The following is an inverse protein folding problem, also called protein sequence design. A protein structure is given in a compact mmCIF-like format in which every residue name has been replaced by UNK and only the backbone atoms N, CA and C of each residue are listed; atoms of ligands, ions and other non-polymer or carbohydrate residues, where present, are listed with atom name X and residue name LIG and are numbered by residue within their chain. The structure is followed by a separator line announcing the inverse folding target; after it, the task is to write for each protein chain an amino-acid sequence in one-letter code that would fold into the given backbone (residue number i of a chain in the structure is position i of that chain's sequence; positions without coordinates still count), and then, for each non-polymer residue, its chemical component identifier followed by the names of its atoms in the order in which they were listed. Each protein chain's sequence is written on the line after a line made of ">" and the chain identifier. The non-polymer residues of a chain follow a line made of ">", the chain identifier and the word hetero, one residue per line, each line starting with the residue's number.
data_IF_472621692577
#
_entry.id   IF_472621692577
#
_cell.length_a   1.000
_cell.length_b   1.000
_cell.length_c   1.000
_cell.angle_alpha   90.00
_cell.angle_beta   90.00
_cell.angle_gamma   90.00
#
_symmetry.space_group_name_H-M   'P 1'
#
loop_
_entity.id
_entity.type
_entity.pdbx_description
1 polymer ?
#
# COMPACT_ATOMS: atom_id res chain seq x y z
N UNK A 1 42.61 -19.15 7.16
CA UNK A 1 41.77 -18.60 7.94
C UNK A 1 41.00 -19.15 7.68
N UNK A 2 40.65 -20.22 9.09
CA UNK A 2 39.52 -20.56 9.54
C UNK A 2 37.65 -19.66 9.18
N UNK A 3 37.16 -19.99 8.29
CA UNK A 3 35.67 -19.59 8.51
C UNK A 3 34.88 -19.72 9.68
N UNK A 4 34.77 -18.85 10.76
CA UNK A 4 34.22 -19.65 11.90
C UNK A 4 32.80 -20.07 11.73
N UNK A 5 32.33 -21.34 12.14
CA UNK A 5 31.16 -22.19 11.70
C UNK A 5 30.36 -21.19 12.20
N UNK A 6 30.06 -20.15 12.62
CA UNK A 6 29.24 -18.96 13.31
C UNK A 6 28.90 -18.70 11.94
N UNK A 7 29.50 -18.12 11.09
CA UNK A 7 29.40 -17.41 9.44
C UNK A 7 28.41 -18.35 9.02
N UNK A 8 28.93 -19.63 8.63
CA UNK A 8 28.32 -20.71 8.04
C UNK A 8 26.73 -20.68 8.36
N UNK A 9 26.41 -21.01 9.91
CA UNK A 9 24.87 -21.33 10.14
C UNK A 9 23.85 -19.81 10.52
N UNK A 10 24.96 -18.79 10.06
CA UNK A 10 24.22 -17.48 9.77
C UNK A 10 23.61 -17.11 8.70
N UNK A 11 24.54 -17.82 7.26
CA UNK A 11 24.06 -18.37 5.64
C UNK A 11 23.06 -19.04 5.52
N UNK A 12 23.40 -20.22 6.36
CA UNK A 12 22.01 -21.23 6.59
C UNK A 12 20.59 -20.99 6.89
N UNK A 13 20.73 -20.09 8.08
CA UNK A 13 19.45 -19.39 8.77
C UNK A 13 18.73 -18.54 7.69
N UNK A 14 19.65 -18.01 6.91
CA UNK A 14 18.90 -16.73 5.94
C UNK A 14 18.60 -17.51 4.56
N UNK A 15 19.09 -18.67 4.15
CA UNK A 15 18.50 -19.66 3.25
C UNK A 15 16.77 -20.56 3.97
N UNK A 16 17.14 -20.47 4.75
CA UNK A 16 15.54 -21.38 5.67
C UNK A 16 14.48 -20.52 5.34
N UNK A 17 14.64 -19.26 5.46
CA UNK A 17 14.33 -17.99 5.55
C UNK A 17 13.14 -17.88 3.75
N UNK A 18 14.24 -18.36 3.01
CA UNK A 18 13.82 -17.94 1.41
C UNK A 18 13.25 -18.82 0.55
N UNK A 19 12.79 -19.97 1.46
CA UNK A 19 11.92 -20.94 0.94
C UNK A 19 10.45 -21.20 1.34
N UNK A 20 9.97 -20.63 2.66
CA UNK A 20 8.64 -20.65 3.04
C UNK A 20 7.85 -19.78 2.02
N UNK A 21 6.97 -19.62 0.83
CA UNK A 21 5.99 -18.55 0.79
C UNK A 21 4.87 -19.14 1.75
N UNK A 22 4.63 -17.91 2.54
CA UNK A 22 3.88 -18.15 3.43
C UNK A 22 2.72 -17.52 2.45
N UNK A 23 1.83 -18.25 2.35
CA UNK A 23 0.76 -18.41 1.03
C UNK A 23 -0.52 -17.28 2.50
N UNK A 24 0.00 -16.48 2.48
CA UNK A 24 -0.82 -15.29 3.07
C UNK A 24 -2.38 -15.28 1.79
N UNK A 25 -3.58 -15.98 2.31
CA UNK A 25 -4.47 -15.49 1.80
C UNK A 25 -4.77 -14.01 0.96
N UNK A 26 -4.15 -13.83 0.21
CA UNK A 26 -4.67 -12.10 -0.74
C UNK A 26 -5.74 -11.99 -1.27
N UNK A 27 -6.43 -10.82 -0.59
CA UNK A 27 -7.99 -9.84 -1.72
C UNK A 27 -7.30 -9.89 -3.21
N UNK A 28 -6.09 -9.60 -3.42
CA UNK A 28 -5.82 -9.53 -4.84
C UNK A 28 -4.61 -10.72 -5.54
N UNK A 29 -4.62 -10.74 -6.39
CA UNK A 29 -3.45 -11.02 -7.38
C UNK A 29 -2.49 -10.13 -8.06
N UNK A 30 -1.06 -10.18 -8.27
CA UNK A 30 -0.24 -9.72 -8.27
C UNK A 30 -0.81 -8.55 -9.78
N UNK A 31 -1.74 -9.05 -9.88
CA UNK A 31 -1.61 -8.37 -11.34
C UNK A 31 -3.15 -7.03 -10.87
N UNK A 32 -3.25 -7.07 -9.74
CA UNK A 32 -4.59 -6.32 -9.21
C UNK A 32 -5.93 -7.02 -9.22
N UNK A 33 -6.17 -7.99 -9.74
CA UNK A 33 -7.54 -8.73 -9.65
C UNK A 33 -7.59 -8.99 -8.70
N UNK A 34 -9.04 -9.09 -7.89
CA UNK A 34 -9.10 -9.79 -7.09
C UNK A 34 -9.06 -11.26 -7.31
N UNK A 35 -8.72 -11.83 -6.10
CA UNK A 35 -8.90 -13.82 -5.83
C UNK A 35 -10.35 -14.34 -5.43
N UNK A 36 -10.27 -15.46 -5.84
CA UNK A 36 -11.44 -16.29 -5.33
C UNK A 36 -12.09 -15.17 -3.89
N UNK A 37 -10.62 -15.11 -3.14
CA UNK A 37 -11.03 -14.52 -1.41
C UNK A 37 -11.54 -13.81 -1.58
N UNK A 38 -11.03 -12.98 -2.69
CA UNK A 38 -11.42 -11.36 -2.51
C UNK A 38 -12.90 -10.98 -3.01
N UNK A 39 -13.46 -12.16 -3.84
CA UNK A 39 -14.99 -11.97 -4.40
C UNK A 39 -15.53 -12.71 -3.21
N UNK A 40 -15.06 -13.71 -2.27
CA UNK A 40 -15.98 -14.39 -1.12
C UNK A 40 -16.06 -13.35 0.12
N UNK A 41 -14.88 -12.56 0.29
CA UNK A 41 -14.94 -10.97 1.04
C UNK A 41 -15.87 -10.24 0.64
N UNK A 42 -16.07 -9.75 -0.54
CA UNK A 42 -17.22 -8.87 -1.47
C UNK A 42 -18.66 -9.08 -1.20
N UNK A 43 -19.42 -10.88 -1.07
CA UNK A 43 -20.19 -11.83 -0.60
C UNK A 43 -20.18 -11.41 0.87
N UNK A 44 -19.32 -11.86 1.75
CA UNK A 44 -19.45 -11.65 3.19
C UNK A 44 -20.09 -9.90 3.71
N UNK A 45 -19.13 -9.15 2.57
CA UNK A 45 -19.48 -7.77 2.99
C UNK A 45 -20.78 -7.26 2.44
N UNK A 46 -21.33 -7.94 1.26
CA UNK A 46 -22.23 -7.25 0.68
C UNK A 46 -23.69 -6.85 1.47
N UNK A 47 -24.46 -7.65 2.65
CA UNK A 47 -24.90 -7.15 3.60
C UNK A 47 -24.61 -5.88 4.09
N UNK A 48 -23.63 -5.50 4.87
CA UNK A 48 -22.99 -4.50 5.63
C UNK A 48 -23.07 -3.27 4.40
N UNK A 49 -22.45 -3.71 3.13
CA UNK A 49 -22.51 -2.68 2.42
C UNK A 49 -24.32 -2.16 1.84
N UNK A 50 -24.89 -2.88 1.82
CA UNK A 50 -26.38 -2.82 1.78
C UNK A 50 -26.82 -2.11 2.91
N UNK A 51 -26.60 -2.06 4.37
CA UNK A 51 -26.84 -1.51 5.11
C UNK A 51 -26.38 -0.01 5.31
N UNK A 52 -24.90 -0.08 4.95
CA UNK A 52 -24.04 1.58 5.36
C UNK A 52 -23.95 2.44 4.35
N UNK A 53 -24.63 1.96 3.23
CA UNK A 53 -23.95 2.81 1.94
C UNK A 53 -22.61 3.48 1.80
N UNK A 54 -22.62 4.67 1.60
CA UNK A 54 -21.26 5.35 2.09
C UNK A 54 -20.39 4.81 2.86
N UNK A 55 -20.79 4.97 4.33
CA UNK A 55 -20.16 5.01 5.58
C UNK A 55 -19.38 3.22 5.39
N UNK A 56 -19.95 2.72 4.37
CA UNK A 56 -18.80 1.79 4.32
C UNK A 56 -17.61 1.59 4.09
N UNK A 57 -17.31 2.79 3.37
CA UNK A 57 -16.06 3.35 3.14
C UNK A 57 -15.45 3.33 4.36
N UNK A 58 -16.04 4.35 5.16
CA UNK A 58 -15.32 4.39 6.59
C UNK A 58 -15.09 3.48 7.42
N UNK A 59 -16.00 2.47 6.89
CA UNK A 59 -16.03 1.16 8.38
C UNK A 59 -14.57 0.39 7.28
N UNK A 60 -14.37 0.87 6.09
CA UNK A 60 -12.82 -0.16 5.99
C UNK A 60 -11.74 0.80 5.53
N UNK A 61 -11.88 2.08 6.11
CA UNK A 61 -10.72 3.08 5.92
C UNK A 61 -10.31 2.94 4.44
N UNK A 62 -11.55 3.57 3.50
CA UNK A 62 -10.93 3.41 2.61
C UNK A 62 -10.23 2.60 1.71
N UNK A 63 -10.35 1.69 2.18
CA UNK A 63 -9.52 0.67 1.42
C UNK A 63 -9.57 -0.07 -0.19
N UNK A 64 -8.64 -0.29 -0.76
CA UNK A 64 -8.80 0.05 -2.66
C UNK A 64 -9.63 -1.25 -3.17
N UNK A 65 -10.02 -2.24 -1.78
CA UNK A 65 -10.67 -3.31 -1.82
C UNK A 65 -11.86 -2.94 -1.52
N UNK A 66 -12.02 -2.47 -0.58
CA UNK A 66 -14.08 -1.94 -0.22
C UNK A 66 -14.47 -0.95 -1.25
N UNK A 67 -13.58 -0.06 -2.16
CA UNK A 67 -14.15 0.35 -3.35
C UNK A 67 -14.25 -0.16 -4.42
N UNK A 68 -13.07 -1.13 -4.74
CA UNK A 68 -13.38 -2.18 -6.33
C UNK A 68 -14.45 -3.27 -6.01
N UNK A 69 -14.98 -3.31 -4.40
CA UNK A 69 -15.73 -4.12 -4.22
C UNK A 69 -17.23 -3.21 -4.22
N UNK A 70 -17.10 -2.14 -4.20
CA UNK A 70 -18.37 -1.24 -4.14
C UNK A 70 -18.83 -1.15 -5.70
N UNK A 71 -18.10 -1.35 -6.42
CA UNK A 71 -18.20 -1.33 -7.91
C UNK A 71 -18.79 -2.43 -8.88
N UNK A 72 -17.98 -3.70 -7.71
CA UNK A 72 -18.20 -5.02 -8.11
C UNK A 72 -19.61 -5.04 -7.50
N UNK A 73 -20.40 -5.03 -6.85
CA UNK A 73 -21.27 -5.27 -6.16
C UNK A 73 -22.60 -4.37 -6.81
N UNK A 74 -22.20 -3.13 -7.33
CA UNK A 74 -23.46 -2.99 -8.58
C UNK A 74 -23.21 -2.60 -9.81
N UNK A 75 -21.73 -3.56 -10.14
CA UNK A 75 -22.24 -4.18 -11.66
C UNK A 75 -23.30 -4.96 -11.86
N UNK A 76 -23.87 -5.35 -13.43
CA UNK A 76 -24.61 -6.23 -13.86
C UNK A 76 -24.09 -7.60 -13.63
N UNK A 77 -23.07 -7.82 -13.71
CA UNK A 77 -22.16 -9.18 -13.21
C UNK A 77 -22.24 -9.77 -11.89
N UNK A 78 -22.65 -8.77 -11.22
CA UNK A 78 -22.79 -8.83 -9.48
C UNK A 78 -24.05 -10.45 -9.27
N UNK A 79 -24.76 -10.51 -10.17
CA UNK A 79 -26.18 -11.05 -10.23
C UNK A 79 -26.37 -12.47 -11.03
N UNK A 80 -24.79 -12.20 -11.81
CA UNK A 80 -24.72 -13.62 -12.56
C UNK A 80 -24.38 -14.89 -12.21
N UNK A 81 -25.31 -15.94 -12.49
CA UNK A 81 -25.28 -17.43 -11.71
C UNK A 81 -24.87 -18.37 -12.61
N UNK A 82 -23.75 -18.33 -13.06
CA UNK A 82 -23.14 -19.48 -14.40
C UNK A 82 -22.11 -19.93 -13.54
N UNK A 83 -21.80 -20.76 -14.02
CA UNK A 83 -20.94 -21.87 -13.33
C UNK A 83 -18.95 -20.91 -13.32
N UNK A 84 -19.10 -20.29 -14.18
CA UNK A 84 -17.91 -19.19 -14.81
C UNK A 84 -18.15 -18.03 -13.61
N UNK A 85 -18.91 -17.49 -12.84
CA UNK A 85 -19.47 -16.36 -12.10
C UNK A 85 -18.03 -15.81 -11.47
N UNK A 86 -17.57 -16.89 -10.96
CA UNK A 86 -16.58 -16.14 -9.83
C UNK A 86 -14.91 -15.70 -10.92
N UNK A 87 -14.79 -16.96 -11.87
CA UNK A 87 -14.07 -16.32 -13.05
C UNK A 87 -14.23 -15.14 -13.76
N UNK A 88 -15.45 -14.89 -13.92
CA UNK A 88 -16.22 -13.38 -14.68
C UNK A 88 -15.86 -12.27 -13.54
N UNK A 89 -16.27 -12.34 -12.92
CA UNK A 89 -15.71 -11.62 -11.20
C UNK A 89 -14.72 -10.72 -11.01
N UNK A 90 -13.64 -12.20 -10.88
CA UNK A 90 -12.09 -12.04 -10.80
C UNK A 90 -11.53 -10.49 -11.48
N UNK A 91 -12.06 -11.21 -13.51
CA UNK A 91 -11.42 -10.50 -14.77
C UNK A 91 -12.20 -9.30 -14.54
N UNK A 92 -13.55 -8.64 -14.29
CA UNK A 92 -14.45 -7.71 -14.08
C UNK A 92 -13.59 -6.78 -13.01
N UNK A 93 -13.27 -7.50 -11.65
CA UNK A 93 -12.35 -6.82 -10.27
C UNK A 93 -11.11 -6.19 -10.99
N UNK A 94 -10.20 -6.77 -12.01
CA UNK A 94 -9.28 -6.01 -12.58
C UNK A 94 -9.05 -5.16 -13.27
N UNK A 95 -10.58 -4.57 -13.73
CA UNK A 95 -10.62 -3.51 -14.41
C UNK A 95 -11.59 -2.30 -13.51
N UNK A 96 -12.19 -2.19 -12.96
CA UNK A 96 -12.05 -1.55 -11.95
C UNK A 96 -10.68 -1.19 -10.79
N UNK A 97 -10.00 -1.91 -10.79
CA UNK A 97 -8.99 -2.00 -9.89
C UNK A 97 -7.92 -1.26 -10.68
N UNK A 98 -8.01 -1.11 -12.16
CA UNK A 98 -7.34 -0.04 -13.09
C UNK A 98 -8.00 1.25 -12.90
N UNK A 99 -9.16 1.55 -12.92
CA UNK A 99 -10.23 2.37 -12.45
C UNK A 99 -9.37 3.37 -11.77
N UNK A 100 -9.66 2.63 -10.46
CA UNK A 100 -9.32 3.17 -9.00
C UNK A 100 -7.35 3.70 -9.30
N UNK A 101 -7.14 2.99 -9.41
CA UNK A 101 -5.43 3.29 -10.00
C UNK A 101 -5.65 4.17 -10.46
N UNK A 102 -5.70 4.51 -12.00
CA UNK A 102 -5.69 5.77 -13.12
C UNK A 102 -6.17 7.05 -12.12
N UNK A 103 -7.51 7.10 -11.65
CA UNK A 103 -8.03 7.86 -10.36
C UNK A 103 -6.80 8.29 -9.77
N UNK A 104 -6.72 7.88 -8.84
CA UNK A 104 -5.76 7.84 -7.82
C UNK A 104 -4.05 8.79 -8.35
N UNK A 105 -3.88 8.37 -9.28
CA UNK A 105 -2.86 8.80 -10.19
C UNK A 105 -2.80 10.20 -11.03
N UNK A 106 -4.05 10.59 -11.72
CA UNK A 106 -4.83 11.65 -11.85
C UNK A 106 -4.59 12.68 -10.37
N UNK A 107 -5.48 12.31 -9.41
CA UNK A 107 -5.46 13.08 -8.03
C UNK A 107 -4.57 13.37 -7.52
N UNK A 108 -3.22 12.41 -7.26
CA UNK A 108 -2.44 13.11 -7.11
C UNK A 108 -0.76 13.98 -8.21
N UNK A 109 -1.60 13.86 -9.52
CA UNK A 109 -1.29 14.73 -9.80
C UNK A 109 -1.40 16.24 -9.93
N UNK A 110 -2.58 16.23 -9.46
CA UNK A 110 -3.65 17.60 -9.12
C UNK A 110 -3.30 17.86 -7.32
N UNK A 111 -2.91 17.06 -6.50
CA UNK A 111 -2.86 17.29 -4.85
C UNK A 111 -3.69 17.30 -4.55
N UNK A 112 -5.10 16.27 -5.09
CA UNK A 112 -6.27 16.00 -4.68
C UNK A 112 -6.31 14.92 -3.86
N UNK A 113 -7.25 14.27 -2.75
CA UNK A 113 -7.21 13.02 -2.75
C UNK A 113 -8.45 12.98 -2.13
N UNK A 114 -9.46 11.72 -3.59
CA UNK A 114 -10.55 11.55 -3.00
C UNK A 114 -10.57 10.35 -2.76
N UNK A 115 -11.52 9.49 -1.46
CA UNK A 115 -11.93 8.51 -1.06
C UNK A 115 -12.88 7.64 -1.73
N UNK A 116 -13.88 8.29 -2.85
CA UNK A 116 -15.28 7.52 -2.88
C UNK A 116 -14.84 6.44 -4.28
N UNK A 117 -15.45 5.41 -4.46
CA UNK A 117 -15.32 4.10 -5.65
C UNK A 117 -14.98 5.23 -7.19
N UNK A 118 -13.64 4.86 -7.93
CA UNK A 118 -13.97 5.28 -9.01
C UNK A 118 -14.90 5.30 -9.52
N UNK A 119 -15.12 6.09 -10.84
CA UNK A 119 -16.49 6.60 -11.89
C UNK A 119 -15.84 5.64 -12.47
N UNK A 120 -17.48 5.25 -13.36
CA UNK A 120 -17.36 4.35 -13.73
C UNK A 120 -17.69 4.47 -15.44
N UNK A 121 -17.04 4.54 -16.53
CA UNK A 121 -17.52 5.34 -17.68
C UNK A 121 -18.15 4.27 -17.78
N UNK A 122 -19.71 4.76 -18.31
CA UNK A 122 -20.95 4.21 -18.76
C UNK A 122 -21.79 3.26 -17.75
N UNK A 123 -22.07 3.49 -16.80
CA UNK A 123 -23.58 3.36 -15.88
C UNK A 123 -24.16 4.02 -17.13
N UNK A 124 -24.85 3.24 -18.14
CA UNK A 124 -26.17 3.67 -18.83
C UNK A 124 -27.43 4.18 -18.28
N UNK A 125 -27.52 5.47 -18.06
CA UNK A 125 -29.26 6.08 -17.87
C UNK A 125 -28.85 6.94 -17.22
N UNK A 126 -27.71 8.37 -17.52
CA UNK A 126 -28.59 9.67 -17.34
C UNK A 126 -28.33 10.68 -18.35
N UNK A 127 -29.83 11.05 -18.92
CA UNK A 127 -29.64 11.79 -20.05
C UNK A 127 -28.81 13.46 -20.04
N UNK A 128 -28.29 13.35 -21.09
CA UNK A 128 -27.38 14.69 -21.32
C UNK A 128 -27.61 15.94 -20.76
N UNK A 129 -27.83 16.10 -19.85
CA UNK A 129 -28.02 17.86 -19.38
C UNK A 129 -26.85 18.74 -20.34
N UNK A 130 -27.65 19.65 -21.34
CA UNK A 130 -26.38 20.26 -22.28
C UNK A 130 -25.22 20.68 -21.57
N UNK A 131 -24.56 20.33 -21.40
CA UNK A 131 -22.64 21.24 -21.18
C UNK A 131 -23.06 22.07 -22.21
N UNK A 132 -22.88 23.52 -21.40
CA UNK A 132 -22.73 24.88 -22.04
C UNK A 132 -21.52 25.18 -21.31
N UNK A 133 -20.58 24.82 -22.09
CA UNK A 133 -19.09 25.59 -22.09
C UNK A 133 -19.49 27.07 -21.91
N UNK A 134 -19.28 27.72 -20.69
CA UNK A 134 -18.58 28.70 -20.92
C UNK A 134 -17.25 29.28 -20.03
N UNK A 135 -16.61 29.54 -20.83
CA UNK A 135 -14.89 29.94 -20.47
C UNK A 135 -15.29 31.38 -19.04
N UNK A 136 -14.36 31.06 -18.20
CA UNK A 136 -13.83 32.54 -17.77
C UNK A 136 -14.57 32.71 -16.04
N UNK A 137 -14.16 32.90 -15.43
CA UNK A 137 -13.75 33.92 -14.27
C UNK A 137 -13.36 33.82 -13.28
N UNK A 138 -11.69 33.92 -13.16
CA UNK A 138 -10.54 34.28 -11.45
C UNK A 138 -11.93 34.96 -10.72
N UNK A 139 -12.05 34.53 -9.58
CA UNK A 139 -11.41 35.82 -8.28
C UNK A 139 -12.05 34.99 -7.28
N UNK A 140 -11.32 34.92 -6.31
CA UNK A 140 -10.78 34.63 -4.75
C UNK A 140 -12.36 33.92 -3.89
N UNK A 141 -12.28 32.92 -3.30
CA UNK A 141 -11.96 33.03 -1.78
C UNK A 141 -11.35 32.14 -0.86
N UNK A 142 -10.32 32.73 -0.57
CA UNK A 142 -9.45 32.40 0.56
C UNK A 142 -10.13 32.62 1.65
N UNK A 143 -10.59 31.78 2.31
CA UNK A 143 -10.19 31.84 3.93
C UNK A 143 -11.23 30.15 4.71
N UNK A 144 -10.12 29.75 4.95
CA UNK A 144 -10.72 28.54 6.47
C UNK A 144 -11.41 27.50 5.78
N UNK A 145 -10.18 26.39 5.24
CA UNK A 145 -10.84 24.99 6.14
C UNK A 145 -9.27 24.47 6.67
N UNK A 146 -9.19 24.79 7.56
CA UNK A 146 -7.90 24.50 8.90
C UNK A 146 -8.77 23.12 8.92
N UNK A 147 -8.33 21.85 9.23
CA UNK A 147 -8.75 20.43 9.95
C UNK A 147 -9.90 19.77 9.23
N UNK A 148 -8.92 19.08 8.01
CA UNK A 148 -8.74 17.20 8.20
C UNK A 148 -7.50 17.14 7.72
N UNK A 149 -6.17 17.08 7.82
CA UNK A 149 -5.31 16.47 7.51
C UNK A 149 -5.04 15.14 7.54
N UNK A 150 -6.12 13.96 8.32
CA UNK A 150 -6.15 12.68 8.70
C UNK A 150 -5.94 11.49 7.14
N UNK A 151 -6.29 12.07 6.03
CA UNK A 151 -6.01 10.77 4.79
C UNK A 151 -4.74 10.57 4.02
N UNK A 152 -3.69 10.83 5.01
CA UNK A 152 -2.06 10.56 4.80
C UNK A 152 -1.97 8.43 4.88
N UNK A 153 -2.86 7.83 4.05
CA UNK A 153 -2.95 6.70 4.11
C UNK A 153 -1.76 5.74 2.78
N UNK A 154 -1.36 6.34 2.07
CA UNK A 154 -0.31 6.17 0.95
C UNK A 154 1.10 5.33 1.15
N UNK A 155 1.29 4.46 1.23
CA UNK A 155 2.56 3.91 0.98
C UNK A 155 3.34 4.18 0.11
N UNK A 156 3.80 5.61 -0.37
CA UNK A 156 4.20 6.10 -1.70
C UNK A 156 5.03 5.66 -2.22
N UNK A 157 6.35 6.06 -1.44
CA UNK A 157 7.75 5.16 -1.72
C UNK A 157 7.95 3.93 -1.82
N UNK A 158 7.04 2.67 -1.49
CA UNK A 158 7.00 1.52 -1.94
C UNK A 158 6.23 1.33 -2.83
N UNK A 159 5.30 2.18 -3.22
CA UNK A 159 4.17 1.80 -4.29
C UNK A 159 5.44 2.68 -5.48
N UNK A 160 5.92 3.98 -5.25
CA UNK A 160 7.11 4.35 -6.86
C UNK A 160 8.00 3.01 -6.90
N UNK A 161 8.30 2.52 -5.91
CA UNK A 161 9.16 0.67 -5.77
C UNK A 161 8.97 -0.31 -6.52
N UNK A 162 7.97 -0.64 -6.87
CA UNK A 162 7.24 -1.68 -6.55
C UNK A 162 6.07 -1.46 -7.99
N UNK A 163 5.80 -0.27 -8.33
CA UNK A 163 5.02 -0.26 -9.73
C UNK A 163 3.64 -0.04 -9.25
N UNK A 164 3.31 -0.31 -8.15
CA UNK A 164 1.73 -0.78 -8.05
C UNK A 164 1.46 -1.01 -6.43
N UNK A 165 0.76 0.38 -6.39
CA UNK A 165 -0.22 0.14 -4.74
C UNK A 165 -0.77 -1.41 -4.67
N UNK A 166 -0.75 -2.67 -5.55
CA UNK A 166 -1.38 -3.34 -5.20
C UNK A 166 -0.71 -4.57 -4.98
N UNK A 167 0.94 -4.34 -5.72
CA UNK A 167 1.79 -4.97 -5.10
C UNK A 167 2.06 -5.95 -4.22
N UNK A 168 2.29 -6.87 -4.12
CA UNK A 168 2.23 -7.58 -2.46
C UNK A 168 3.19 -6.73 -1.89
N UNK A 169 4.47 -6.20 -1.91
CA UNK A 169 5.12 -5.84 -0.87
C UNK A 169 3.92 -4.77 -0.21
N UNK A 170 3.59 -4.19 -0.90
CA UNK A 170 2.92 -3.02 -0.49
C UNK A 170 1.89 -3.36 -0.10
N UNK A 171 0.99 -4.10 -0.41
CA UNK A 171 -0.22 -4.65 0.25
C UNK A 171 -0.05 -5.26 1.30
N UNK A 172 1.38 -5.88 1.74
CA UNK A 172 1.54 -6.40 3.00
C UNK A 172 2.26 -5.65 3.82
N UNK A 173 2.48 -3.81 3.87
CA UNK A 173 2.92 -3.32 4.61
C UNK A 173 1.53 -2.53 5.17
N UNK A 174 0.79 -2.65 4.02
CA UNK A 174 -0.75 -2.15 4.54
C UNK A 174 -1.46 -2.73 5.41
N UNK A 175 -1.34 -4.07 5.34
CA UNK A 175 -2.28 -5.19 5.97
C UNK A 175 -1.34 -5.59 7.49
N UNK A 176 0.13 -5.10 7.79
CA UNK A 176 0.54 -5.05 8.78
C UNK A 176 0.38 -3.72 9.48
N UNK A 177 0.28 -2.93 9.20
CA UNK A 177 -0.14 -1.42 9.53
C UNK A 177 -1.38 -1.48 10.44
N UNK A 178 -2.43 -2.00 9.19
CA UNK A 178 -3.42 -1.92 9.38
C UNK A 178 -4.49 -3.13 10.76
N UNK A 179 -3.65 -3.98 10.60
CA UNK A 179 -4.17 -5.27 11.19
C UNK A 179 -3.06 -5.55 12.42
N UNK A 180 -2.04 -4.99 12.51
CA UNK A 180 -1.25 -5.22 13.76
C UNK A 180 -0.53 -3.88 14.39
N UNK A 181 -0.15 -2.85 14.10
CA UNK A 181 0.19 -1.87 14.20
C UNK A 181 -1.12 -1.27 15.10
N UNK A 182 -1.43 -0.76 14.22
CA UNK A 182 -3.15 0.30 13.99
C UNK A 182 -4.53 -0.86 15.42
N UNK A 183 -3.65 -1.68 15.74
CA UNK A 183 -4.52 -2.49 16.92
C UNK A 183 -4.24 -2.23 18.64
N UNK A 184 -2.82 -1.72 18.34
CA UNK A 184 -1.90 -1.01 19.43
C UNK A 184 -2.08 0.23 19.76
N UNK A 185 -2.57 0.79 21.04
CA UNK A 185 -1.96 2.42 21.47
C UNK A 185 -0.60 2.72 20.97
N UNK A 186 0.03 1.79 21.23
CA UNK A 186 1.88 2.38 21.29
C UNK A 186 1.86 2.43 19.46
N UNK A 187 1.73 1.54 18.74
CA UNK A 187 1.82 1.22 17.15
C UNK A 187 1.10 2.64 16.71
N UNK A 188 -0.47 2.89 16.87
CA UNK A 188 -1.03 3.87 16.50
C UNK A 188 -0.41 5.05 17.06
N UNK A 189 0.27 5.84 18.32
CA UNK A 189 1.14 6.80 18.55
C UNK A 189 2.38 6.57 17.34
N UNK A 190 3.25 5.85 17.12
CA UNK A 190 4.06 5.42 16.57
C UNK A 190 3.56 5.74 14.62
N UNK A 191 2.52 4.95 14.43
CA UNK A 191 2.06 6.07 13.27
C UNK A 191 1.63 7.17 13.02
N UNK A 192 1.01 7.69 13.73
CA UNK A 192 0.71 9.25 13.96
C UNK A 192 1.80 9.99 13.84
N UNK A 193 3.17 9.86 14.50
CA UNK A 193 4.06 10.61 14.22
C UNK A 193 4.84 10.13 13.53
N UNK A 194 5.15 8.79 12.48
CA UNK A 194 5.86 8.81 11.72
C UNK A 194 5.46 8.98 10.19
N UNK A 195 3.70 9.30 10.16
CA UNK A 195 3.34 9.82 9.08
C UNK A 195 3.50 11.18 8.94
N UNK A 196 3.45 12.13 9.91
CA UNK A 196 3.96 13.49 9.61
C UNK A 196 5.41 13.45 9.13
N UNK A 197 6.41 12.86 9.33
CA UNK A 197 7.63 12.70 9.13
C UNK A 197 7.36 12.58 7.56
N UNK A 198 6.93 10.64 7.40
CA UNK A 198 7.26 9.93 6.36
C UNK A 198 6.37 11.32 5.21
N UNK A 199 5.62 11.82 5.50
CA UNK A 199 4.88 12.42 4.31
C UNK A 199 5.40 13.85 4.11
N UNK A 200 6.46 14.75 4.67
CA UNK A 200 6.81 15.35 4.63
C UNK A 200 7.90 15.35 3.72
N UNK A 201 8.00 14.47 3.36
CA UNK A 201 9.63 14.05 1.86
C UNK A 201 9.50 12.61 1.49
N UNK A 202 8.33 11.78 1.35
CA UNK A 202 8.12 10.95 0.81
C UNK A 202 7.42 11.14 -0.75
N UNK A 203 6.35 12.16 -0.59
CA UNK A 203 6.49 12.40 -2.56
C UNK A 203 7.71 12.62 -3.22
N UNK A 204 8.09 13.98 -2.77
CA UNK A 204 9.64 14.03 -3.21
C UNK A 204 9.99 12.81 -3.47
N UNK A 205 10.45 11.78 -3.04
CA UNK A 205 11.55 10.40 -2.90
C UNK A 205 10.56 9.95 -4.35
N UNK A 206 9.09 9.60 -4.47
CA UNK A 206 8.26 8.89 -5.38
C UNK A 206 8.44 9.61 -6.72
N UNK A 207 8.54 10.54 -6.62
CA UNK A 207 8.52 11.17 -8.27
C UNK A 207 10.06 10.73 -9.20
N UNK A 208 10.83 11.30 -7.89
CA UNK A 208 13.00 11.06 -8.38
C UNK A 208 12.66 9.22 -8.86
N UNK A 209 11.87 8.63 -7.85
CA UNK A 209 12.18 7.34 -8.55
C UNK A 209 11.17 7.17 -10.10
N UNK A 210 10.10 7.45 -10.55
CA UNK A 210 9.43 7.56 -11.39
C UNK A 210 10.25 8.07 -12.65
N UNK A 211 11.16 9.42 -12.51
CA UNK A 211 11.89 10.31 -13.18
C UNK A 211 13.09 9.07 -13.23
N UNK A 212 13.85 7.90 -12.91
CA UNK A 212 15.21 7.25 -12.72
C UNK A 212 14.91 5.69 -12.56
N UNK A 213 15.06 4.85 -13.57
CA UNK A 213 14.42 3.23 -13.38
C UNK A 213 15.93 3.03 -12.29
N UNK A 214 17.36 3.80 -12.16
CA UNK A 214 18.11 2.78 -11.29
C UNK A 214 18.17 3.98 -10.13
N UNK A 215 17.31 5.37 -10.31
CA UNK A 215 17.09 5.27 -8.57
C UNK A 215 16.11 4.62 -7.68
N UNK A 216 14.74 4.25 -8.56
CA UNK A 216 13.88 3.19 -8.16
C UNK A 216 14.63 1.75 -7.29
N UNK A 217 15.56 1.66 -8.26
CA UNK A 217 16.25 -0.01 -7.86
C UNK A 217 16.82 -0.03 -6.96
N UNK A 218 18.21 1.31 -6.68
CA UNK A 218 18.70 1.95 -5.50
C UNK A 218 17.33 1.88 -3.86
N UNK A 219 16.46 2.24 -4.30
CA UNK A 219 15.25 2.09 -3.41
C UNK A 219 14.84 1.15 -2.60
N UNK A 220 14.12 0.44 -3.98
CA UNK A 220 13.95 -0.92 -3.94
C UNK A 220 14.50 -1.96 -3.21
N UNK A 221 16.26 -2.11 -3.18
CA UNK A 221 16.82 -2.41 -2.91
C UNK A 221 17.17 -2.14 -1.23
N UNK A 222 16.94 -0.71 -1.25
CA UNK A 222 17.41 -0.24 0.27
C UNK A 222 15.83 -0.73 0.97
N UNK A 223 14.77 -0.41 0.85
CA UNK A 223 13.34 -0.61 1.76
C UNK A 223 13.10 -2.68 1.67
N UNK A 224 13.87 -3.02 0.56
CA UNK A 224 13.31 -4.36 0.75
C UNK A 224 13.86 -5.06 1.90
N UNK A 225 14.79 -4.81 3.11
CA UNK A 225 15.44 -5.42 4.28
C UNK A 225 14.46 -5.36 5.03
N UNK A 226 13.86 -3.67 5.16
CA UNK A 226 12.60 -3.16 6.14
C UNK A 226 11.28 -4.08 5.75
N UNK A 227 11.01 -4.20 4.45
CA UNK A 227 9.83 -5.13 4.67
C UNK A 227 9.97 -6.46 4.83
N UNK A 228 11.26 -7.09 4.72
CA UNK A 228 11.18 -8.43 5.45
C UNK A 228 11.12 -8.89 6.98
N UNK A 229 11.97 -7.80 7.52
CA UNK A 229 11.87 -7.39 8.80
C UNK A 229 10.77 -7.13 9.43
N UNK A 230 9.28 -5.78 8.76
CA UNK A 230 8.25 -5.95 9.16
C UNK A 230 7.51 -7.04 9.45
N UNK A 231 7.46 -7.69 8.49
CA UNK A 231 6.86 -9.45 8.55
C UNK A 231 7.01 -9.90 10.03
N UNK A 232 8.14 -9.94 10.74
CA UNK A 232 8.01 -10.43 12.37
C UNK A 232 6.69 -9.84 12.64
N UNK A 233 5.83 -8.66 12.52
CA UNK A 233 5.11 -8.15 13.30
C UNK A 233 4.06 -8.91 13.12
N UNK A 234 3.44 -10.03 12.22
CA UNK A 234 2.45 -10.36 11.52
C UNK A 234 2.02 -11.91 13.25
N UNK A 235 2.59 -12.21 13.92
CA UNK A 235 2.37 -13.29 15.01
C UNK A 235 2.31 -12.45 16.43
N UNK A 236 2.11 -10.93 16.46
CA UNK A 236 2.08 -10.17 17.58
C UNK A 236 0.89 -9.53 17.50
N UNK A 237 -0.15 -10.03 19.02
CA UNK A 237 -0.84 -9.23 19.48
C UNK A 237 -1.13 -8.46 20.86
N UNK A 238 0.19 -8.25 21.21
CA UNK A 238 0.47 -7.74 22.92
C UNK A 238 0.84 -6.34 22.74
N UNK A 239 0.91 -5.04 23.44
CA UNK A 239 1.02 -4.24 23.33
C UNK A 239 2.48 -3.79 23.38
N UNK A 240 2.83 -4.97 24.61
CA UNK A 240 4.27 -4.79 25.35
C UNK A 240 5.53 -5.44 24.07
N UNK A 241 5.17 -6.79 23.70
CA UNK A 241 5.66 -7.25 22.53
C UNK A 241 5.76 -6.45 21.29
N UNK A 242 4.73 -5.43 20.75
CA UNK A 242 4.75 -4.44 19.54
C UNK A 242 5.87 -3.24 20.05
N UNK A 243 5.79 -2.86 21.53
CA UNK A 243 7.08 -2.28 21.77
C UNK A 243 8.51 -2.43 21.68
N UNK A 244 8.74 -3.23 22.31
CA UNK A 244 10.10 -4.64 22.14
C UNK A 244 10.59 -4.96 20.76
N UNK A 245 9.59 -5.66 19.74
CA UNK A 245 9.64 -6.22 18.95
C UNK A 245 9.67 -4.94 18.13
N UNK A 246 9.18 -4.22 17.33
CA UNK A 246 8.94 -2.79 17.08
C UNK A 246 10.19 -2.44 16.94
N UNK A 247 10.81 -1.51 18.93
CA UNK A 247 12.02 -1.26 18.69
C UNK A 247 13.44 -1.71 17.84
N UNK A 248 13.20 -3.48 18.56
CA UNK A 248 13.92 -4.34 17.31
C UNK A 248 13.99 -4.03 16.48
N UNK A 249 12.88 -4.17 15.38
CA UNK A 249 12.96 -4.26 13.77
C UNK A 249 13.70 -2.87 13.58
N UNK A 250 13.25 -1.02 14.20
CA UNK A 250 13.63 -0.26 14.29
C UNK A 250 15.46 0.04 13.96
N UNK A 251 16.03 -0.86 15.26
CA UNK A 251 17.08 -0.82 15.65
C UNK A 251 18.08 -1.72 14.63
N UNK A 252 17.70 -2.70 13.91
CA UNK A 252 18.02 -3.90 13.27
C UNK A 252 18.24 -2.87 11.71
N UNK A 253 17.23 -2.49 11.51
CA UNK A 253 17.16 -1.32 10.13
C UNK A 253 17.79 -0.31 10.22
N UNK A 254 17.54 0.54 11.07
CA UNK A 254 19.31 1.59 11.42
C UNK A 254 20.24 1.15 10.93
N UNK A 255 20.63 -0.17 11.75
CA UNK A 255 22.13 -0.77 11.82
C UNK A 255 22.21 -1.27 10.61
N UNK A 256 21.70 -1.60 9.97
CA UNK A 256 22.12 -1.98 8.32
C UNK A 256 21.85 -0.72 7.35
N UNK A 257 21.44 0.59 7.45
CA UNK A 257 21.22 1.44 6.58
C UNK A 257 22.89 2.65 6.91
N UNK A 258 23.20 2.13 8.34
CA UNK A 258 24.38 3.08 8.79
C UNK A 258 25.91 2.41 8.87
N UNK A 259 25.72 1.18 8.96
CA UNK A 259 27.11 0.19 9.07
C UNK A 259 27.19 -0.33 7.31
N UNK A 260 26.54 -0.40 6.66
CA UNK A 260 26.97 -1.02 5.29
C UNK A 260 27.73 0.14 4.39
N UNK A 261 26.70 1.44 4.43
CA UNK A 261 27.67 2.62 4.12
C UNK A 261 28.85 2.90 4.63
N UNK A 262 29.05 2.78 6.05
CA UNK A 262 30.03 3.37 6.32
C UNK A 262 31.22 1.89 6.26
N UNK A 263 30.76 1.01 5.99
CA UNK A 263 31.70 -0.33 5.86
C UNK A 263 32.60 0.10 4.50
N UNK A 264 30.92 0.34 3.35
CA UNK A 264 31.65 0.82 2.08
C UNK A 264 32.63 2.11 1.96
N UNK A 265 32.73 2.93 2.88
CA UNK A 265 33.02 4.21 2.70
C UNK A 265 34.49 3.84 3.18
N UNK A 266 34.59 3.29 4.15
CA UNK A 266 36.18 2.44 4.47
C UNK A 266 37.00 2.09 3.75
N UNK A 267 36.09 1.23 2.95
CA UNK A 267 36.81 0.67 2.03
C UNK A 267 37.35 1.33 1.04
N UNK A 268 36.74 1.65 0.86
CA UNK A 268 36.98 2.78 -0.50
C UNK A 268 38.07 3.64 -0.66
N UNK A 269 37.89 4.16 0.53
CA UNK A 269 38.93 5.12 1.53
C UNK A 269 40.94 4.36 1.66
N UNK A 270 39.99 3.17 1.93
CA UNK A 270 41.86 2.40 2.43
C UNK A 270 41.86 2.04 0.80
N UNK A 271 41.48 1.80 -0.29
CA UNK A 271 41.72 1.76 -1.89
C UNK A 271 42.56 2.46 -2.35
N UNK A 272 41.49 4.06 -2.11
CA UNK A 272 42.21 5.18 -2.23
C UNK A 272 43.76 5.64 -2.10
N UNK A 273 44.15 5.19 -0.67
CA UNK A 273 45.19 5.13 0.49
C UNK A 273 45.88 4.12 0.14
N UNK A 274 46.03 3.13 -0.75
CA UNK A 274 46.91 2.05 -1.45
C UNK A 274 47.26 2.47 -2.66
#
# INVERSE_FOLDING_TARGET
>A
MKASSLCAYIMIISIIFTVYPVYGATVFYANGAFTQNGIEWCEENKPLYDLLGEQFFEHHRHSIESRVCANLIEDELWNYAGPDRVEKLIERSLYFSELEIAESQIEAGIGIVDTAPADVPDRMNEEPEPVLIQEEEEKQTQEEIQENNQEGGGCLIATAAFDSELSIQVQMLREIRDTKIMNTQIGAMFISGFNQFYYSFSPTIADMERQSPLFKEIVKITITPLLSTLSLLNNIDSEIEMLVVGIGIISLNAGFYFIIPAVVAIKIKKKLLD
#
